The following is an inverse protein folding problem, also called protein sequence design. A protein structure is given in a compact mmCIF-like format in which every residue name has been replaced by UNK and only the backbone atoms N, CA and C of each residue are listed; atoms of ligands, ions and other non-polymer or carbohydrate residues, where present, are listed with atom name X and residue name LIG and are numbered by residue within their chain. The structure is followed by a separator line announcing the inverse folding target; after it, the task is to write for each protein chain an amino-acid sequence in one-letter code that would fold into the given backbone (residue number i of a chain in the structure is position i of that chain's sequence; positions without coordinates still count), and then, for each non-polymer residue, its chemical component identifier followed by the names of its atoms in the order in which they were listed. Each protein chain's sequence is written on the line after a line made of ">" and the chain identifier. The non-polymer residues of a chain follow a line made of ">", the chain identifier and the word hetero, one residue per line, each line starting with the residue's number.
data_IF_083040257124
#
_entry.id   IF_083040257124
#
_cell.length_a   1.000
_cell.length_b   1.000
_cell.length_c   1.000
_cell.angle_alpha   90.00
_cell.angle_beta   90.00
_cell.angle_gamma   90.00
#
_symmetry.space_group_name_H-M   'P 1'
#
loop_
_entity.id
_entity.type
_entity.pdbx_description
1 polymer ?
#
# COMPACT_ATOMS: atom_id res chain seq x y z
N UNK A 1 9.92 41.20 28.81
CA UNK A 1 10.02 39.79 29.36
C UNK A 1 9.76 39.21 28.02
N UNK A 2 9.77 39.31 27.01
CA UNK A 2 9.87 39.09 25.21
C UNK A 2 11.13 38.67 24.44
N UNK A 3 11.79 39.15 24.83
CA UNK A 3 13.60 38.89 24.27
C UNK A 3 13.63 37.58 24.21
N UNK A 4 13.58 36.36 25.05
CA UNK A 4 13.69 34.80 25.60
C UNK A 4 13.15 33.77 24.35
N UNK A 5 12.26 34.29 23.81
CA UNK A 5 11.21 33.86 22.92
C UNK A 5 12.03 33.70 21.81
N UNK A 6 13.34 34.38 21.18
CA UNK A 6 13.60 34.13 20.05
C UNK A 6 14.82 33.46 19.37
N UNK A 7 15.37 32.87 21.05
CA UNK A 7 16.32 32.69 20.88
C UNK A 7 16.16 30.67 20.74
N UNK A 8 15.09 30.23 21.14
CA UNK A 8 15.09 28.88 21.53
C UNK A 8 15.38 28.35 19.96
N UNK A 9 14.93 29.01 19.20
CA UNK A 9 15.09 28.14 17.73
C UNK A 9 16.38 28.08 16.98
N UNK A 10 17.12 28.59 17.30
CA UNK A 10 18.49 29.23 17.07
C UNK A 10 19.89 28.53 17.00
N UNK A 11 19.64 27.67 17.89
CA UNK A 11 20.48 27.60 18.97
C UNK A 11 20.96 25.60 19.03
N UNK A 12 19.78 24.97 18.63
CA UNK A 12 19.85 23.24 18.79
C UNK A 12 19.14 22.68 17.65
N UNK A 13 19.58 23.23 16.54
CA UNK A 13 18.91 22.09 15.23
C UNK A 13 19.37 20.40 15.04
N UNK A 14 20.16 20.22 15.89
CA UNK A 14 20.35 18.49 16.17
C UNK A 14 19.43 18.01 17.28
N UNK A 15 19.28 19.30 18.51
CA UNK A 15 17.98 18.20 19.40
C UNK A 15 16.93 18.27 18.99
N UNK A 16 16.90 19.32 17.47
CA UNK A 16 15.17 18.84 16.97
C UNK A 16 15.06 17.66 16.04
N UNK A 17 16.34 17.77 15.21
CA UNK A 17 16.24 16.05 14.86
C UNK A 17 16.69 14.77 15.43
N UNK A 18 17.19 15.17 16.41
CA UNK A 18 16.95 13.26 17.55
C UNK A 18 15.71 13.85 17.90
N UNK A 19 15.09 14.42 18.31
CA UNK A 19 13.59 14.57 19.01
C UNK A 19 12.47 14.15 17.77
N UNK A 20 12.57 14.55 16.32
CA UNK A 20 12.04 13.85 15.45
C UNK A 20 12.45 12.75 15.04
N UNK A 21 13.08 12.24 14.89
CA UNK A 21 14.25 11.09 14.92
C UNK A 21 13.46 9.54 15.60
N UNK A 22 13.52 10.58 17.23
CA UNK A 22 12.83 9.26 18.69
C UNK A 22 11.83 9.67 17.98
N UNK A 23 10.49 10.48 17.69
CA UNK A 23 9.05 10.49 17.42
C UNK A 23 9.09 9.30 16.50
N UNK A 24 10.07 9.24 14.87
CA UNK A 24 9.87 8.55 13.98
C UNK A 24 10.39 6.99 14.35
N UNK A 25 11.25 6.78 15.21
CA UNK A 25 11.49 5.43 15.97
C UNK A 25 10.40 4.91 16.76
N UNK A 26 9.95 6.01 17.78
CA UNK A 26 8.57 4.97 17.89
C UNK A 26 7.53 4.99 17.16
N UNK A 27 7.26 5.58 16.30
CA UNK A 27 6.20 5.25 15.83
C UNK A 27 6.36 3.76 14.50
N UNK A 28 8.12 3.46 14.06
CA UNK A 28 8.17 2.40 13.81
C UNK A 28 8.02 1.05 14.82
N UNK A 29 8.35 1.87 15.66
CA UNK A 29 8.39 0.48 16.92
C UNK A 29 6.83 0.37 17.45
N UNK A 30 6.25 0.94 17.96
CA UNK A 30 5.05 0.92 18.54
C UNK A 30 4.01 0.75 17.37
N UNK A 31 4.04 1.08 16.05
CA UNK A 31 3.07 0.53 14.95
C UNK A 31 4.15 -0.60 14.59
N UNK A 32 5.29 -0.99 14.51
CA UNK A 32 5.84 -2.12 13.67
C UNK A 32 6.42 -3.62 14.23
N UNK A 33 4.95 -3.90 15.55
CA UNK A 33 5.23 -5.54 16.06
C UNK A 33 4.07 -6.22 16.48
N UNK A 34 2.85 -4.94 16.65
CA UNK A 34 1.41 -5.37 17.15
C UNK A 34 0.37 -5.43 15.86
N UNK A 35 1.11 -6.30 15.21
CA UNK A 35 0.01 -6.74 13.78
C UNK A 35 -0.06 -8.17 13.67
N UNK A 36 1.31 -9.03 13.83
CA UNK A 36 1.35 -10.45 13.84
C UNK A 36 0.78 -11.49 15.05
N UNK A 37 -0.04 -11.28 15.51
CA UNK A 37 -0.71 -12.14 16.49
C UNK A 37 -1.56 -12.97 15.06
N UNK A 38 -1.46 -14.15 14.94
CA UNK A 38 -2.07 -14.46 14.45
C UNK A 38 -3.67 -15.18 15.23
N UNK A 39 -4.14 -14.49 15.10
CA UNK A 39 -5.93 -15.32 15.31
C UNK A 39 -6.08 -16.80 14.68
N UNK A 40 -5.17 -17.75 14.49
CA UNK A 40 -5.68 -19.29 14.31
C UNK A 40 -7.12 -19.34 14.15
N UNK A 41 -7.80 -18.65 13.42
CA UNK A 41 -9.14 -19.27 13.21
C UNK A 41 -9.98 -18.88 11.81
N UNK A 42 -9.17 -17.83 11.45
CA UNK A 42 -10.03 -16.84 10.16
C UNK A 42 -9.43 -17.00 8.69
N UNK A 43 -8.72 -18.35 8.94
CA UNK A 43 -7.82 -18.31 6.93
C UNK A 43 -9.04 -18.95 6.05
N UNK A 44 -9.04 -18.15 4.93
CA UNK A 44 -10.37 -18.82 3.63
C UNK A 44 -9.30 -19.12 2.59
N UNK A 45 -7.71 -19.13 2.15
CA UNK A 45 -7.00 -19.49 1.80
C UNK A 45 -6.11 -19.61 1.89
N UNK A 46 -4.56 -20.47 1.67
CA UNK A 46 -3.39 -19.98 1.96
C UNK A 46 -2.52 -20.23 0.56
N UNK A 47 -2.03 -19.44 0.17
CA UNK A 47 -0.79 -19.19 -0.68
C UNK A 47 1.23 -19.37 -0.32
N UNK A 48 1.41 -20.55 0.03
CA UNK A 48 2.66 -20.43 0.55
C UNK A 48 2.85 -19.85 1.92
N UNK A 49 3.76 -19.00 2.25
CA UNK A 49 3.50 -18.55 3.70
C UNK A 49 2.23 -17.57 4.20
N UNK A 50 1.87 -16.69 2.64
CA UNK A 50 0.77 -15.85 2.60
C UNK A 50 -0.67 -16.16 3.24
N UNK A 51 -1.13 -16.29 4.22
CA UNK A 51 -2.82 -16.23 4.32
C UNK A 51 -3.56 -15.14 4.03
N UNK A 52 -4.83 -15.47 3.30
CA UNK A 52 -6.15 -14.92 2.94
C UNK A 52 -6.95 -14.96 4.47
N UNK A 53 -7.00 -13.96 4.92
CA UNK A 53 -7.89 -14.07 5.89
C UNK A 53 -9.64 -13.82 5.64
N UNK A 54 -10.20 -13.81 6.37
CA UNK A 54 -11.92 -13.70 6.19
C UNK A 54 -11.96 -12.51 5.62
N UNK A 55 -11.94 -11.50 6.54
CA UNK A 55 -11.65 -9.84 6.53
C UNK A 55 -11.35 -9.81 5.12
N UNK A 56 -10.20 -9.98 5.12
CA UNK A 56 -9.28 -9.42 3.54
C UNK A 56 -10.67 -9.89 1.91
N UNK A 57 -11.32 -11.38 2.40
CA UNK A 57 -11.66 -11.81 1.16
C UNK A 57 -13.12 -11.13 1.31
N UNK A 58 -13.95 -10.79 2.67
CA UNK A 58 -14.88 -10.05 2.66
C UNK A 58 -14.91 -8.28 1.89
N UNK A 59 -13.68 -7.77 2.23
CA UNK A 59 -13.43 -6.63 1.74
C UNK A 59 -13.50 -6.78 0.29
N UNK A 60 -13.10 -7.78 -0.60
CA UNK A 60 -12.27 -7.65 -1.95
C UNK A 60 -14.11 -8.04 -2.22
N UNK A 61 -14.54 -9.32 -1.82
CA UNK A 61 -15.40 -9.65 -2.48
C UNK A 61 -16.43 -8.14 -2.27
N UNK A 62 -16.79 -7.15 -1.03
CA UNK A 62 -17.64 -6.11 -1.40
C UNK A 62 -17.09 -4.99 -2.48
N UNK A 63 -15.52 -5.07 -2.76
CA UNK A 63 -14.87 -4.41 -3.93
C UNK A 63 -15.90 -4.33 -4.87
N UNK A 64 -15.61 -6.05 -5.69
CA UNK A 64 -15.91 -6.48 -6.82
C UNK A 64 -17.85 -5.99 -6.79
N UNK A 65 -18.10 -6.07 -5.81
CA UNK A 65 -19.77 -5.99 -5.73
C UNK A 65 -19.79 -4.19 -5.96
N UNK A 66 -19.12 -3.49 -5.59
CA UNK A 66 -19.54 -2.05 -5.97
C UNK A 66 -18.78 -1.76 -7.23
N UNK A 67 -17.91 -2.35 -7.63
CA UNK A 67 -17.30 -2.08 -9.01
C UNK A 67 -18.37 -2.44 -10.00
N UNK A 68 -18.80 -4.08 -10.08
CA UNK A 68 -19.82 -4.30 -10.87
C UNK A 68 -20.89 -3.43 -10.73
N UNK A 69 -21.80 -3.31 -9.83
CA UNK A 69 -22.74 -2.56 -9.49
C UNK A 69 -22.52 -1.15 -9.93
N UNK A 70 -21.98 -0.45 -9.56
CA UNK A 70 -21.34 1.53 -9.76
C UNK A 70 -20.54 1.60 -11.04
N UNK A 71 -19.85 0.63 -11.30
CA UNK A 71 -18.98 0.95 -12.97
C UNK A 71 -19.60 0.23 -14.05
N UNK A 72 -19.94 -0.67 -13.64
CA UNK A 72 -20.59 -1.66 -14.88
C UNK A 72 -22.22 -1.20 -15.31
N UNK A 73 -23.09 -0.77 -14.53
CA UNK A 73 -24.05 -1.07 -13.96
C UNK A 73 -25.25 -2.23 -14.07
N UNK A 74 -24.41 -3.09 -13.54
CA UNK A 74 -24.77 -4.58 -13.91
C UNK A 74 -25.33 -4.80 -12.04
N UNK A 75 -26.85 -5.14 -12.17
CA UNK A 75 -27.57 -5.70 -10.92
C UNK A 75 -27.08 -7.25 -10.59
N UNK A 76 -27.45 -7.65 -11.85
CA UNK A 76 -27.82 -9.03 -12.17
C UNK A 76 -26.83 -10.41 -12.12
N UNK A 77 -25.38 -9.53 -11.49
CA UNK A 77 -24.29 -10.66 -11.35
C UNK A 77 -24.28 -11.50 -9.98
N UNK A 78 -24.26 -12.26 -10.49
CA UNK A 78 -24.88 -13.85 -9.87
C UNK A 78 -23.35 -13.69 -8.64
N UNK A 79 -24.12 -13.58 -7.33
CA UNK A 79 -22.92 -13.91 -5.92
C UNK A 79 -21.89 -14.91 -5.91
N UNK A 80 -22.34 -16.07 -6.49
CA UNK A 80 -21.44 -17.30 -6.78
C UNK A 80 -19.84 -16.70 -8.14
N UNK A 81 -20.53 -15.94 -9.07
CA UNK A 81 -19.42 -15.37 -9.66
C UNK A 81 -18.59 -13.98 -9.45
N UNK A 82 -19.16 -13.59 -8.19
CA UNK A 82 -18.35 -12.17 -7.49
C UNK A 82 -17.23 -13.02 -6.42
N UNK A 83 -17.84 -14.11 -5.62
CA UNK A 83 -17.11 -14.57 -4.67
C UNK A 83 -15.87 -14.99 -5.62
N UNK A 84 -15.83 -15.96 -6.38
CA UNK A 84 -15.13 -16.60 -7.44
C UNK A 84 -13.74 -15.63 -8.00
N UNK A 85 -14.51 -14.40 -8.62
CA UNK A 85 -13.24 -13.65 -8.72
C UNK A 85 -12.65 -13.03 -7.64
N UNK A 86 -13.40 -12.79 -6.27
CA UNK A 86 -13.12 -11.89 -5.17
C UNK A 86 -11.59 -13.54 -4.83
N UNK A 87 -11.84 -14.45 -5.00
CA UNK A 87 -10.65 -15.25 -4.22
C UNK A 87 -9.91 -15.65 -5.59
N UNK A 88 -9.86 -15.60 -6.82
CA UNK A 88 -8.63 -16.29 -7.82
C UNK A 88 -8.16 -13.89 -7.19
N UNK A 89 -8.55 -12.98 -7.68
CA UNK A 89 -7.87 -11.97 -7.49
C UNK A 89 -7.24 -11.92 -6.24
N UNK A 90 -7.52 -12.62 -5.27
CA UNK A 90 -6.72 -12.56 -4.05
C UNK A 90 -5.17 -13.99 -4.09
N UNK A 91 -5.80 -15.06 -4.57
CA UNK A 91 -4.74 -15.77 -4.65
C UNK A 91 -3.61 -15.16 -5.41
N UNK A 92 -3.94 -14.94 -7.06
CA UNK A 92 -2.77 -13.94 -7.97
C UNK A 92 -2.73 -13.00 -7.38
N UNK A 93 -2.95 -11.91 -6.75
CA UNK A 93 -2.46 -11.21 -5.47
C UNK A 93 -1.18 -11.62 -4.01
N UNK A 94 -1.52 -12.65 -3.64
CA UNK A 94 -0.39 -13.54 -2.79
C UNK A 94 0.57 -14.34 -3.72
N UNK A 95 0.09 -14.83 -4.88
CA UNK A 95 1.22 -15.43 -5.57
C UNK A 95 2.25 -14.19 -5.97
N UNK A 96 1.76 -13.05 -6.61
CA UNK A 96 2.85 -12.19 -6.84
C UNK A 96 3.74 -11.54 -5.83
N UNK A 97 3.20 -11.61 -4.43
CA UNK A 97 3.69 -11.18 -3.20
C UNK A 97 4.85 -12.52 -3.05
N UNK A 98 4.70 -13.87 -2.87
CA UNK A 98 5.20 -14.71 -3.11
C UNK A 98 6.42 -14.84 -3.64
N UNK A 99 6.45 -14.71 -5.48
CA UNK A 99 7.10 -14.25 -6.12
C UNK A 99 8.14 -13.28 -5.81
N UNK A 100 7.50 -12.12 -5.71
CA UNK A 100 8.40 -11.06 -5.26
C UNK A 100 9.17 -11.07 -4.04
N UNK A 101 9.22 -11.57 -2.71
CA UNK A 101 10.00 -12.27 -1.48
C UNK A 101 11.13 -13.44 -2.34
N UNK A 102 10.62 -14.64 -3.01
CA UNK A 102 11.37 -15.48 -3.28
C UNK A 102 12.48 -14.22 -4.29
N UNK A 103 12.61 -13.82 -5.04
CA UNK A 103 13.13 -12.99 -5.84
C UNK A 103 13.67 -12.02 -4.94
N UNK A 104 13.59 -11.49 -3.86
CA UNK A 104 14.38 -10.63 -2.94
C UNK A 104 13.75 -9.02 -3.35
N UNK A 105 12.66 -8.95 -3.99
CA UNK A 105 12.36 -7.91 -4.62
C UNK A 105 11.98 -6.64 -3.48
N UNK A 106 12.86 -5.51 -3.51
CA UNK A 106 12.78 -4.25 -2.74
C UNK A 106 12.06 -3.20 -3.18
N UNK A 107 11.32 -2.14 -2.85
CA UNK A 107 10.23 -0.96 -3.55
C UNK A 107 11.21 0.00 -2.55
N UNK A 108 12.62 0.83 -2.98
CA UNK A 108 13.06 1.61 -2.72
C UNK A 108 12.30 2.95 -2.21
N UNK A 109 12.33 3.82 -1.12
CA UNK A 109 11.72 4.97 -0.55
C UNK A 109 11.91 5.87 -1.94
N UNK A 110 12.75 5.73 -2.40
CA UNK A 110 13.13 7.10 -3.75
C UNK A 110 12.11 6.55 -5.16
N UNK A 111 12.04 5.10 -5.24
CA UNK A 111 11.13 4.52 -6.09
C UNK A 111 9.28 4.82 -6.20
N UNK A 112 9.43 4.48 -4.44
CA UNK A 112 7.75 5.03 -3.97
C UNK A 112 7.80 6.38 -4.22
N UNK A 113 8.63 6.95 -3.49
CA UNK A 113 8.22 8.55 -3.88
C UNK A 113 8.17 8.86 -5.06
N UNK A 114 8.62 8.56 -6.54
CA UNK A 114 8.69 9.05 -7.88
C UNK A 114 7.49 8.76 -8.16
N UNK A 115 7.19 7.11 -7.89
CA UNK A 115 5.69 6.82 -8.01
C UNK A 115 4.81 7.86 -7.74
N UNK A 116 5.02 8.19 -6.52
CA UNK A 116 3.64 8.84 -5.86
C UNK A 116 3.40 10.57 -6.60
N UNK A 117 4.93 11.08 -6.72
CA UNK A 117 4.72 12.48 -7.39
C UNK A 117 4.59 12.20 -8.32
N UNK A 118 4.76 11.53 -9.57
CA UNK A 118 4.39 11.20 -10.74
C UNK A 118 2.77 10.95 -11.02
N UNK A 119 1.97 10.43 -10.24
CA UNK A 119 0.75 9.99 -9.88
C UNK A 119 0.17 11.79 -10.36
N UNK A 120 -0.76 11.52 -11.45
CA UNK A 120 -1.56 12.91 -12.26
C UNK A 120 -2.73 13.31 -11.13
N UNK A 121 -3.37 12.04 -9.98
CA UNK A 121 -4.19 12.43 -9.24
C UNK A 121 -3.67 12.88 -8.27
N UNK A 122 -2.57 13.56 -7.77
CA UNK A 122 -1.90 14.29 -6.95
C UNK A 122 -0.90 15.30 -7.68
N UNK A 123 -1.39 15.41 -8.47
CA UNK A 123 -0.47 16.99 -8.90
C UNK A 123 -1.79 17.95 -9.41
N UNK A 124 -1.09 19.28 -9.11
CA UNK A 124 -2.72 20.29 -9.39
C UNK A 124 -1.28 21.14 -10.29
N UNK A 125 -1.88 21.45 -11.38
CA UNK A 125 -1.73 22.25 -12.22
C UNK A 125 -0.09 21.74 -12.79
N UNK A 126 0.02 20.19 -13.04
CA UNK A 126 1.09 19.34 -13.22
C UNK A 126 2.33 19.07 -12.23
N UNK A 127 2.11 19.78 -11.09
CA UNK A 127 3.03 19.85 -10.09
C UNK A 127 2.22 19.06 -8.89
N UNK A 128 3.44 18.10 -8.38
CA UNK A 128 3.03 17.86 -7.08
C UNK A 128 3.03 18.41 -5.85
N UNK A 129 1.19 18.50 -4.87
CA UNK A 129 1.27 19.24 -4.42
C UNK A 129 0.91 18.50 -3.06
N UNK A 130 2.10 18.44 -2.19
CA UNK A 130 1.20 17.72 -0.78
C UNK A 130 0.40 18.12 -0.31
N UNK A 131 0.00 19.29 -0.23
CA UNK A 131 -1.28 19.69 0.77
C UNK A 131 -2.63 19.05 0.22
N UNK A 132 -2.57 18.81 -1.05
CA UNK A 132 -3.78 18.25 -2.36
C UNK A 132 -4.08 17.14 -2.04
N UNK A 133 -2.26 16.33 -1.89
CA UNK A 133 -2.37 14.70 -1.94
C UNK A 133 -3.10 14.87 -0.46
N UNK A 134 -2.47 15.61 0.77
CA UNK A 134 -2.92 14.76 1.98
C UNK A 134 -4.57 15.00 1.82
N UNK A 135 -5.40 16.25 1.67
CA UNK A 135 -6.74 16.99 1.11
C UNK A 135 -7.63 15.03 0.68
N UNK A 136 -7.17 15.13 -0.40
CA UNK A 136 -7.50 13.99 -1.51
C UNK A 136 -7.25 12.34 -0.05
N UNK A 137 -6.03 12.03 0.16
CA UNK A 137 -6.26 10.72 1.05
C UNK A 137 -7.03 11.07 2.20
N UNK A 138 -7.49 12.21 3.08
CA UNK A 138 -8.38 12.26 3.84
C UNK A 138 -9.51 12.33 3.61
N UNK A 139 -10.23 12.90 2.21
CA UNK A 139 -11.46 13.02 1.62
C UNK A 139 -12.06 11.08 1.28
N UNK A 140 -10.67 10.85 1.31
CA UNK A 140 -11.04 8.71 1.21
C UNK A 140 -10.80 8.24 2.35
N UNK A 141 -10.60 9.00 3.94
CA UNK A 141 -10.60 8.36 4.91
C UNK A 141 -8.80 7.63 4.69
N UNK A 142 -8.31 7.69 3.70
CA UNK A 142 -7.10 7.15 4.19
C UNK A 142 -5.22 8.11 4.53
N UNK A 143 -4.69 8.05 5.62
CA UNK A 143 -4.05 7.98 5.72
C UNK A 143 -2.72 8.22 4.90
N UNK A 144 -1.54 8.78 4.63
CA UNK A 144 -0.23 8.61 3.86
C UNK A 144 0.39 7.72 4.03
N UNK A 145 0.45 6.66 5.19
CA UNK A 145 1.53 5.79 5.10
C UNK A 145 0.53 4.60 4.96
N UNK A 146 -0.56 4.75 4.70
CA UNK A 146 -1.61 3.28 4.32
C UNK A 146 -1.59 3.52 2.89
N UNK A 147 -1.76 4.62 2.15
CA UNK A 147 -1.61 4.89 0.96
C UNK A 147 -0.13 4.45 0.57
N UNK A 148 0.85 4.65 0.95
CA UNK A 148 2.01 4.21 0.74
C UNK A 148 2.58 2.67 0.77
N UNK A 149 1.90 2.16 1.85
CA UNK A 149 2.24 0.77 1.31
C UNK A 149 1.12 0.45 0.83
N UNK A 150 0.22 0.41 0.21
CA UNK A 150 -0.52 0.22 -0.77
C UNK A 150 0.42 0.22 -2.34
N UNK A 151 0.69 1.41 -2.20
CA UNK A 151 1.01 1.33 -3.65
C UNK A 151 2.53 0.70 -3.32
N UNK A 152 3.43 0.76 -2.35
CA UNK A 152 4.67 -0.25 -2.25
C UNK A 152 4.04 -1.62 -3.02
N UNK A 153 3.21 -2.01 -2.19
CA UNK A 153 2.70 -3.61 -2.82
C UNK A 153 2.36 -3.61 -4.02
N UNK A 154 1.72 -2.33 -4.67
CA UNK A 154 1.63 -2.36 -6.14
C UNK A 154 2.73 -2.42 -7.06
N UNK A 155 3.56 -1.48 -6.76
CA UNK A 155 5.09 -1.39 -7.27
C UNK A 155 5.98 -2.93 -6.97
N UNK A 156 5.88 -3.86 -6.26
CA UNK A 156 6.45 -4.73 -5.90
C UNK A 156 5.52 -5.99 -7.11
N UNK A 157 4.16 -6.15 -7.03
CA UNK A 157 3.75 -6.41 -7.85
C UNK A 157 3.76 -6.07 -9.48
N UNK A 158 4.22 -5.33 -9.74
CA UNK A 158 4.37 -4.78 -11.36
C UNK A 158 5.91 -5.24 -11.72
N UNK A 159 7.08 -4.65 -10.66
CA UNK A 159 8.11 -5.12 -10.94
C UNK A 159 8.22 -6.69 -10.80
N UNK A 160 7.57 -7.51 -10.23
CA UNK A 160 7.21 -9.15 -10.22
C UNK A 160 6.55 -9.71 -11.48
N UNK A 161 5.40 -8.66 -12.25
CA UNK A 161 5.34 -8.99 -13.63
C UNK A 161 5.89 -8.72 -14.50
N UNK A 162 6.71 -7.62 -14.76
CA UNK A 162 7.73 -7.53 -15.50
C UNK A 162 9.04 -8.39 -15.52
N UNK A 163 9.40 -8.75 -14.82
CA UNK A 163 10.35 -10.07 -14.70
C UNK A 163 9.79 -11.04 -15.16
N UNK A 164 8.74 -11.72 -14.79
CA UNK A 164 8.35 -12.96 -15.49
C UNK A 164 8.14 -12.40 -16.80
N UNK A 165 7.94 -11.13 -17.21
CA UNK A 165 7.67 -11.15 -18.83
C UNK A 165 8.83 -11.39 -19.58
N UNK A 166 10.10 -11.04 -19.19
CA UNK A 166 11.23 -10.80 -19.52
C UNK A 166 11.70 -11.86 -19.66
N UNK A 167 11.28 -13.08 -18.58
CA UNK A 167 12.22 -14.55 -18.61
C UNK A 167 11.15 -15.45 -20.09
N UNK A 168 9.29 -14.88 -20.10
CA UNK A 168 9.02 -15.49 -21.82
C UNK A 168 9.67 -15.19 -22.39
N UNK A 169 9.82 -14.02 -22.40
CA UNK A 169 10.52 -13.23 -24.16
C UNK A 169 11.86 -13.94 -24.50
N UNK A 170 12.69 -14.40 -23.58
CA UNK A 170 13.46 -14.93 -23.94
C UNK A 170 13.73 -16.12 -24.08
N UNK A 171 12.70 -17.20 -24.02
CA UNK A 171 12.82 -18.76 -23.96
C UNK A 171 12.86 -18.82 -25.93
N UNK A 172 13.62 -19.11 -26.82
CA UNK A 172 13.05 -19.65 -27.78
C UNK A 172 12.61 -20.03 -28.30
N UNK A 173 11.00 -20.61 -29.08
CA UNK A 173 10.61 -21.51 -29.11
C UNK A 173 11.00 -22.44 -30.21
#
# INVERSE_FOLDING_TARGET
>A
MIRIIREGSAKYPWILKLLILGIAVTFVIGMGWYGYESTQGNAVATVGPYKVTKDEYLRTKQGYFRFYRDQLKQEDVKEETIKQLALEGLITTKSWQLLADEMNLAVSAQELHDAIVNQKDFQKDGVFDTEYYQRLLAANRMKPHQYEEQRRNELLAEKARLLVSEATTLTPT
#
